data_IF_049755514385
#
_entry.id   IF_049755514385
#
_cell.length_a   1.000
_cell.length_b   1.000
_cell.length_c   1.000
_cell.angle_alpha   90.00
_cell.angle_beta   90.00
_cell.angle_gamma   90.00
#
_symmetry.space_group_name_H-M   'P 1'
#
loop_
_entity.id
_entity.type
_entity.pdbx_description
1 polymer ?
#
# COMPACT_ATOMS: atom_id res chain seq x y z
N UNK A 1 -26.18 -1.89 19.77
CA UNK A 1 -25.72 -3.22 19.65
C UNK A 1 -24.37 -2.91 18.36
N UNK A 2 -24.42 -2.36 17.12
CA UNK A 2 -23.65 -2.54 15.99
C UNK A 2 -22.32 -1.55 16.49
N UNK A 3 -22.30 -0.33 16.91
CA UNK A 3 -21.23 0.25 17.58
C UNK A 3 -20.82 -0.32 18.44
N UNK A 4 -21.47 -1.15 19.74
CA UNK A 4 -20.70 -1.85 20.56
C UNK A 4 -20.14 -3.21 19.53
N UNK A 5 -20.23 -3.98 18.89
CA UNK A 5 -19.79 -4.98 18.09
C UNK A 5 -18.53 -4.56 17.47
N UNK A 6 -18.46 -3.35 16.65
CA UNK A 6 -17.00 -2.80 16.20
C UNK A 6 -16.78 -2.48 16.68
N UNK A 7 -16.73 -1.80 18.00
CA UNK A 7 -15.60 -1.46 19.32
C UNK A 7 -14.63 -2.70 19.35
N UNK A 8 -15.64 -3.60 19.63
CA UNK A 8 -15.09 -5.12 20.34
C UNK A 8 -14.33 -5.72 19.14
N UNK A 9 -14.79 -5.85 18.21
CA UNK A 9 -13.91 -6.21 16.93
C UNK A 9 -12.41 -5.55 16.38
N UNK A 10 -12.46 -4.20 16.65
CA UNK A 10 -11.53 -3.31 16.47
C UNK A 10 -10.18 -3.14 17.88
N UNK A 11 -11.01 -3.59 19.25
CA UNK A 11 -10.28 -3.64 20.31
C UNK A 11 -9.41 -5.52 20.31
N UNK A 12 -10.38 -6.59 19.24
CA UNK A 12 -10.05 -7.88 19.31
C UNK A 12 -8.78 -7.23 18.45
N UNK A 13 -9.32 -6.96 17.08
CA UNK A 13 -7.63 -6.76 16.01
C UNK A 13 -6.76 -6.00 16.94
N UNK A 14 -6.71 -4.97 17.63
CA UNK A 14 -5.51 -4.37 18.25
C UNK A 14 -5.22 -5.18 19.26
N UNK A 15 -5.87 -5.50 19.68
CA UNK A 15 -4.93 -7.01 20.83
C UNK A 15 -4.59 -7.94 20.43
N UNK A 16 -4.92 -8.66 20.03
CA UNK A 16 -4.64 -10.08 19.14
C UNK A 16 -3.09 -10.07 18.56
N UNK A 17 -2.62 -8.77 18.32
CA UNK A 17 -1.23 -8.83 17.91
C UNK A 17 -0.34 -9.41 19.13
N UNK A 18 -0.80 -8.29 20.42
CA UNK A 18 0.04 -8.51 21.52
C UNK A 18 0.11 -9.53 22.53
N UNK A 19 -1.30 -10.21 22.23
CA UNK A 19 -1.71 -11.64 22.90
C UNK A 19 -0.99 -12.75 22.09
N UNK A 20 -0.48 -12.72 20.89
CA UNK A 20 -0.06 -14.10 20.32
C UNK A 20 1.45 -13.60 20.65
N UNK A 21 2.26 -12.06 20.58
CA UNK A 21 3.70 -11.86 20.69
C UNK A 21 3.57 -12.48 22.25
N UNK A 22 2.62 -11.97 23.25
CA UNK A 22 3.17 -12.87 24.54
C UNK A 22 3.32 -14.24 24.68
N UNK A 23 2.04 -15.06 23.95
CA UNK A 23 2.60 -16.72 23.67
C UNK A 23 3.38 -16.98 22.69
N UNK A 24 4.22 -16.12 21.83
CA UNK A 24 5.50 -16.56 20.97
C UNK A 24 6.20 -16.39 21.70
N UNK A 25 6.55 -15.69 23.12
CA UNK A 25 7.63 -15.27 23.84
C UNK A 25 8.07 -16.42 24.79
N UNK A 26 6.74 -17.28 25.38
CA UNK A 26 6.89 -18.79 26.11
C UNK A 26 8.60 -19.48 25.16
N UNK A 27 7.71 -20.08 24.41
CA UNK A 27 8.69 -21.15 23.18
C UNK A 27 9.94 -20.26 23.38
N UNK A 28 10.30 -18.60 23.01
CA UNK A 28 11.58 -18.50 23.12
C UNK A 28 12.41 -18.47 23.96
N UNK A 29 11.65 -18.02 25.29
CA UNK A 29 12.42 -17.91 26.30
C UNK A 29 12.90 -19.27 27.32
N UNK A 30 11.95 -20.00 27.35
CA UNK A 30 12.45 -21.41 26.75
C UNK A 30 13.47 -22.08 26.13
N UNK A 31 13.74 -21.86 25.04
CA UNK A 31 14.60 -21.72 24.29
C UNK A 31 15.79 -21.15 24.56
N UNK A 32 15.91 -19.57 24.96
CA UNK A 32 17.00 -18.92 25.42
C UNK A 32 17.49 -20.13 27.16
N UNK A 33 16.75 -20.32 27.91
CA UNK A 33 17.23 -20.81 28.78
C UNK A 33 17.99 -22.25 29.03
N UNK A 34 17.46 -23.08 27.66
CA UNK A 34 18.38 -24.28 26.67
C UNK A 34 19.61 -24.02 26.15
N UNK A 35 19.88 -22.66 25.37
CA UNK A 35 20.63 -22.50 24.71
C UNK A 35 22.09 -22.00 25.44
N UNK A 36 21.81 -21.57 26.60
CA UNK A 36 22.83 -21.19 27.64
C UNK A 36 23.68 -22.38 28.29
N UNK A 37 24.81 -22.72 27.69
CA UNK A 37 25.82 -23.90 28.33
C UNK A 37 25.41 -24.75 26.92
N UNK A 38 25.38 -24.48 25.51
CA UNK A 38 25.09 -25.21 24.16
C UNK A 38 26.10 -25.02 23.66
N UNK A 39 27.25 -25.53 23.38
CA UNK A 39 28.44 -25.24 22.61
C UNK A 39 28.09 -25.13 20.60
N UNK A 40 26.96 -25.53 20.62
CA UNK A 40 26.51 -25.34 18.95
C UNK A 40 25.41 -23.91 19.05
N UNK A 41 25.16 -23.66 20.20
CA UNK A 41 24.19 -22.60 19.67
C UNK A 41 24.87 -21.15 20.24
N UNK A 42 26.43 -21.13 20.85
CA UNK A 42 26.79 -19.98 21.59
C UNK A 42 26.86 -18.61 21.03
N UNK A 43 26.46 -18.90 19.81
CA UNK A 43 26.60 -17.27 19.24
C UNK A 43 24.74 -16.95 18.85
N UNK A 44 23.81 -17.99 18.93
CA UNK A 44 22.47 -17.50 18.57
C UNK A 44 21.71 -17.11 20.02
N UNK A 45 21.49 -15.85 19.26
CA UNK A 45 20.78 -14.90 20.50
C UNK A 45 19.08 -15.46 20.45
N UNK A 46 18.11 -16.28 20.76
CA UNK A 46 17.10 -16.54 20.63
C UNK A 46 16.08 -15.28 21.08
N UNK A 47 16.48 -14.06 21.87
CA UNK A 47 15.46 -13.21 22.00
C UNK A 47 15.86 -11.93 20.72
N UNK A 48 17.16 -12.45 20.08
CA UNK A 48 17.32 -11.16 19.19
C UNK A 48 16.55 -11.89 18.08
N UNK A 49 16.32 -13.00 17.96
CA UNK A 49 15.66 -14.14 16.87
C UNK A 49 13.81 -13.54 17.22
N UNK A 50 13.33 -13.12 18.52
CA UNK A 50 12.19 -12.98 18.45
C UNK A 50 11.76 -11.77 18.28
N UNK A 51 12.44 -10.73 18.89
CA UNK A 51 12.22 -9.54 18.29
C UNK A 51 12.10 -9.08 17.04
N UNK A 52 13.09 -9.70 16.34
CA UNK A 52 13.74 -9.58 14.39
C UNK A 52 12.34 -9.77 14.12
N UNK A 53 11.69 -11.03 14.51
CA UNK A 53 11.10 -11.96 13.70
C UNK A 53 9.17 -11.04 13.62
N UNK A 54 9.13 -10.29 15.47
CA UNK A 54 8.22 -9.96 15.59
C UNK A 54 7.91 -8.33 15.04
N UNK A 55 8.92 -7.64 14.41
CA UNK A 55 9.51 -6.18 13.98
C UNK A 55 9.40 -6.88 12.33
N UNK A 56 9.50 -7.84 11.49
CA UNK A 56 9.25 -8.22 9.91
C UNK A 56 7.76 -8.56 10.06
N UNK A 57 7.30 -9.27 10.86
CA UNK A 57 5.91 -9.48 10.97
C UNK A 57 4.97 -8.12 11.18
N UNK A 58 4.99 -7.54 12.17
CA UNK A 58 4.15 -6.45 12.58
C UNK A 58 4.35 -5.58 12.96
N UNK A 59 5.85 -4.78 12.48
CA UNK A 59 6.65 -3.63 12.67
C UNK A 59 6.66 -3.30 13.71
N UNK A 60 7.15 -1.61 13.72
CA UNK A 60 7.67 -1.03 14.92
C UNK A 60 6.94 -1.28 16.55
N UNK A 61 5.95 -0.95 16.45
CA UNK A 61 5.21 -1.10 17.96
C UNK A 61 5.30 -2.58 18.31
N UNK A 62 5.09 -3.76 17.66
CA UNK A 62 5.72 -5.00 17.65
C UNK A 62 6.72 -5.42 18.58
N UNK A 63 7.67 -4.52 17.70
CA UNK A 63 9.73 -5.44 18.06
C UNK A 63 9.30 -4.02 19.38
N UNK A 64 9.32 -3.22 19.60
CA UNK A 64 8.97 -2.57 20.83
C UNK A 64 8.69 -3.25 21.78
N UNK A 65 7.46 -3.49 21.33
CA UNK A 65 7.17 -4.30 22.75
C UNK A 65 7.54 -6.00 23.35
N UNK A 66 7.85 -6.52 21.91
CA UNK A 66 8.78 -8.07 21.74
C UNK A 66 10.32 -7.33 22.51
N UNK A 67 10.57 -6.78 22.34
CA UNK A 67 11.86 -6.09 23.06
C UNK A 67 11.94 -5.72 24.40
N UNK A 68 10.47 -5.69 24.86
CA UNK A 68 10.58 -4.82 26.37
C UNK A 68 10.47 -6.05 27.21
N UNK A 69 9.80 -7.13 26.41
CA UNK A 69 9.23 -8.67 27.21
C UNK A 69 10.93 -9.72 27.08
N UNK A 70 11.49 -9.09 26.03
CA UNK A 70 12.90 -9.86 26.17
C UNK A 70 13.31 -9.44 27.06
N UNK A 71 13.67 -8.39 27.41
CA UNK A 71 14.49 -7.68 27.86
C UNK A 71 13.75 -8.17 29.91
N UNK A 72 12.47 -8.16 30.02
CA UNK A 72 11.95 -8.38 31.32
C UNK A 72 12.53 -10.18 31.50
N UNK A 73 12.31 -10.21 30.49
CA UNK A 73 12.86 -12.18 30.55
C UNK A 73 13.95 -12.09 30.70
N UNK A 74 14.62 -12.07 30.13
CA UNK A 74 16.51 -11.48 30.53
C UNK A 74 16.65 -11.20 32.03
N UNK A 75 16.33 -10.12 32.44
CA UNK A 75 16.12 -9.41 33.83
C UNK A 75 15.68 -10.55 34.42
N UNK A 76 14.82 -11.32 34.51
CA UNK A 76 13.76 -12.35 35.52
C UNK A 76 14.86 -13.35 35.74
N UNK A 77 15.83 -13.71 34.38
CA UNK A 77 15.93 -15.16 34.65
C UNK A 77 17.62 -14.62 35.33
N UNK A 78 18.26 -13.16 35.00
CA UNK A 78 19.51 -12.99 35.93
C UNK A 78 19.49 -12.60 37.52
N UNK A 79 18.16 -12.52 37.89
CA UNK A 79 17.94 -12.68 38.98
C UNK A 79 18.15 -13.96 39.54
N UNK A 80 17.63 -14.65 39.22
CA UNK A 80 17.76 -16.38 39.94
C UNK A 80 19.42 -16.95 39.90
N UNK A 81 20.37 -16.21 39.24
CA UNK A 81 21.59 -16.62 38.87
C UNK A 81 22.38 -15.79 39.67
N UNK A 82 21.95 -14.49 39.44
CA UNK A 82 23.67 -13.49 39.83
C UNK A 82 22.54 -12.33 40.98
N UNK A 83 22.98 -11.81 41.63
CA UNK A 83 22.76 -10.51 42.45
C UNK A 83 22.23 -9.69 41.69
N UNK A 84 21.30 -9.09 41.66
CA UNK A 84 20.66 -8.00 41.16
C UNK A 84 21.13 -6.96 40.88
N UNK A 85 22.03 -5.97 41.80
CA UNK A 85 22.87 -4.90 41.79
C UNK A 85 24.34 -5.63 40.54
N UNK A 86 24.48 -6.53 40.61
CA UNK A 86 25.62 -6.92 39.90
C UNK A 86 25.24 -6.73 37.84
N UNK A 87 23.60 -7.17 38.09
CA UNK A 87 23.10 -7.14 36.77
C UNK A 87 22.98 -5.95 36.21
N UNK A 88 22.67 -4.39 37.05
CA UNK A 88 22.31 -3.54 36.82
C UNK A 88 23.41 -2.35 36.48
N UNK A 89 25.01 -3.02 37.23
CA UNK A 89 26.39 -2.82 36.84
C UNK A 89 26.75 -2.95 35.11
N UNK A 90 26.26 -4.24 34.81
CA UNK A 90 27.21 -4.72 33.85
C UNK A 90 26.54 -4.29 32.79
N UNK A 91 28.06 -3.47 32.28
CA UNK A 91 28.11 -3.38 30.55
C UNK A 91 27.61 -4.07 29.81
N UNK A 92 27.75 -5.31 29.84
CA UNK A 92 27.63 -5.79 28.54
C UNK A 92 25.73 -6.15 28.59
N UNK A 93 25.68 -5.88 29.40
CA UNK A 93 23.54 -5.89 29.36
C UNK A 93 23.23 -4.65 28.74
N UNK A 94 23.36 -3.34 29.10
CA UNK A 94 23.62 -2.20 28.69
C UNK A 94 23.37 -2.37 27.12
N UNK A 95 24.84 -2.90 26.43
CA UNK A 95 25.08 -3.23 25.53
C UNK A 95 24.01 -3.93 24.47
N UNK A 96 23.78 -4.94 25.14
CA UNK A 96 23.18 -6.08 24.39
C UNK A 96 21.40 -5.92 24.17
N UNK A 97 20.92 -4.85 25.38
CA UNK A 97 19.87 -4.28 25.41
C UNK A 97 19.26 -3.21 24.42
N UNK A 98 20.43 -2.50 24.07
CA UNK A 98 20.61 -1.17 23.57
C UNK A 98 20.89 -2.20 21.58
N UNK A 99 21.42 -3.29 21.69
CA UNK A 99 21.24 -3.99 20.76
C UNK A 99 20.19 -4.39 20.06
N UNK A 100 19.49 -5.00 20.89
CA UNK A 100 18.38 -5.21 20.49
C UNK A 100 17.28 -4.73 20.56
N UNK A 101 17.08 -3.11 21.03
CA UNK A 101 16.16 -2.19 20.46
C UNK A 101 16.29 -1.76 19.27
N UNK A 102 17.86 -1.11 18.78
CA UNK A 102 18.27 -0.67 17.82
C UNK A 102 17.43 -1.20 16.57
N UNK A 103 18.09 -2.92 16.63
CA UNK A 103 17.85 -3.58 15.68
C UNK A 103 16.37 -3.98 15.44
N UNK A 104 15.56 -3.93 16.10
CA UNK A 104 14.15 -4.18 16.25
C UNK A 104 13.49 -2.76 15.89
N UNK A 105 14.05 -1.85 16.52
CA UNK A 105 13.17 -0.42 15.66
C UNK A 105 13.82 -0.70 14.18
N UNK A 106 14.90 -0.57 13.98
CA UNK A 106 15.10 -0.43 12.34
C UNK A 106 14.45 -1.35 11.81
N UNK A 107 14.47 -2.69 11.74
CA UNK A 107 13.90 -3.59 11.06
C UNK A 107 12.57 -3.14 11.20
N UNK A 108 11.77 -2.82 12.13
CA UNK A 108 10.31 -2.53 12.33
C UNK A 108 10.32 -1.32 11.56
N UNK A 109 10.65 -0.10 11.81
CA UNK A 109 10.78 0.78 10.77
C UNK A 109 10.76 0.44 9.34
N UNK A 110 11.86 -0.46 8.47
CA UNK A 110 11.47 -0.74 7.41
C UNK A 110 10.63 -1.24 6.88
N UNK A 111 10.31 -2.59 7.69
CA UNK A 111 8.35 -2.74 7.15
C UNK A 111 7.63 -2.17 7.58
N UNK A 112 7.15 -1.30 8.19
CA UNK A 112 6.19 -0.43 8.21
C UNK A 112 6.52 0.73 6.58
N UNK A 113 7.76 0.80 6.68
CA UNK A 113 7.86 2.30 5.35
C UNK A 113 7.83 1.15 4.06
N UNK A 114 8.22 -0.12 4.12
CA UNK A 114 7.92 -0.64 2.86
C UNK A 114 6.40 -1.03 2.70
N UNK A 115 5.28 -1.24 3.53
CA UNK A 115 4.26 -1.30 3.58
C UNK A 115 3.49 -0.07 3.07
N UNK A 116 3.89 1.33 3.59
CA UNK A 116 3.37 2.01 3.52
C UNK A 116 3.40 2.67 1.78
N UNK A 117 4.95 3.04 1.13
CA UNK A 117 4.86 2.55 0.13
C UNK A 117 4.12 1.58 -1.07
N UNK A 118 3.70 0.46 -0.74
CA UNK A 118 3.45 -0.58 -1.42
C UNK A 118 1.59 0.06 -1.57
N UNK A 119 1.21 0.33 -0.60
CA UNK A 119 -0.14 1.24 -0.12
C UNK A 119 -0.38 2.66 -1.84
N UNK A 120 0.85 3.10 -1.65
CA UNK A 120 0.82 4.44 -2.01
C UNK A 120 1.31 4.09 -3.36
N UNK A 121 1.58 3.20 -3.98
CA UNK A 121 2.22 2.64 -5.33
C UNK A 121 0.68 1.79 -6.00
N UNK A 122 0.11 0.88 -4.90
CA UNK A 122 -1.55 0.77 -5.51
C UNK A 122 -2.48 1.79 -5.84
N UNK A 123 -2.32 2.61 -4.78
CA UNK A 123 -3.17 4.33 -5.49
C UNK A 123 -2.47 4.94 -6.15
N UNK A 124 -1.55 4.65 -6.59
CA UNK A 124 -1.03 5.33 -7.74
C UNK A 124 -1.78 4.67 -9.11
N UNK A 125 -1.27 2.89 -9.36
CA UNK A 125 -2.03 2.14 -10.31
C UNK A 125 -3.60 2.65 -10.50
N UNK A 126 -3.94 2.39 -9.78
CA UNK A 126 -5.48 2.79 -9.42
C UNK A 126 -6.17 4.20 -10.27
N UNK A 127 -5.46 5.33 -9.81
CA UNK A 127 -5.27 6.44 -10.90
C UNK A 127 -4.68 6.54 -11.86
N UNK A 128 -3.70 5.65 -12.37
CA UNK A 128 -3.24 5.41 -13.81
C UNK A 128 -4.39 5.00 -14.29
N UNK A 129 -4.81 3.93 -13.57
CA UNK A 129 -5.83 2.95 -14.73
C UNK A 129 -6.72 3.86 -14.70
N UNK A 130 -6.91 4.37 -13.47
CA UNK A 130 -8.56 5.91 -14.23
C UNK A 130 -8.34 6.59 -15.19
N UNK A 131 -7.45 7.24 -15.31
CA UNK A 131 -6.59 7.87 -16.33
C UNK A 131 -6.97 7.72 -17.93
N UNK A 132 -5.98 6.28 -17.42
CA UNK A 132 -6.52 5.73 -18.92
C UNK A 132 -7.30 5.01 -19.63
N UNK A 133 -8.51 4.84 -18.67
CA UNK A 133 -10.16 4.87 -18.92
C UNK A 133 -10.48 6.06 -19.64
N UNK A 134 -10.12 7.30 -18.62
CA UNK A 134 -10.66 8.58 -19.12
C UNK A 134 -10.42 9.03 -20.41
N UNK A 135 -8.49 8.83 -20.60
CA UNK A 135 -8.33 9.10 -22.07
C UNK A 135 -9.17 7.90 -23.05
N UNK A 136 -9.19 6.81 -23.11
CA UNK A 136 -9.41 6.22 -24.00
C UNK A 136 -11.40 6.45 -24.17
N UNK A 137 -11.68 6.77 -23.06
CA UNK A 137 -13.45 7.55 -23.73
C UNK A 137 -13.19 8.76 -24.38
N UNK A 138 -12.10 9.75 -23.75
CA UNK A 138 -12.10 10.87 -25.11
C UNK A 138 -11.93 10.16 -26.43
N UNK A 139 -11.06 9.46 -26.18
CA UNK A 139 -10.64 9.49 -27.64
C UNK A 139 -12.11 8.63 -28.06
N UNK A 140 -12.08 7.20 -28.02
CA UNK A 140 -13.99 7.53 -28.37
C UNK A 140 -14.54 7.88 -28.91
N UNK A 141 -14.97 9.17 -28.07
CA UNK A 141 -15.99 10.39 -28.17
C UNK A 141 -15.38 10.95 -29.66
N UNK A 142 -14.15 11.53 -29.49
CA UNK A 142 -13.36 11.99 -30.99
C UNK A 142 -13.35 11.70 -32.14
N UNK A 143 -12.90 10.26 -32.52
CA UNK A 143 -13.62 9.37 -33.38
C UNK A 143 -14.98 9.67 -33.51
N UNK A 144 -16.11 9.48 -32.48
CA UNK A 144 -17.26 9.47 -32.88
C UNK A 144 -17.68 10.89 -33.92
N UNK A 145 -16.68 11.96 -33.14
CA UNK A 145 -17.05 13.44 -33.68
C UNK A 145 -16.96 13.56 -35.01
N UNK A 146 -15.27 12.71 -35.32
CA UNK A 146 -14.55 12.81 -36.57
C UNK A 146 -15.75 12.17 -38.02
N UNK A 147 -16.24 10.98 -37.60
CA UNK A 147 -16.98 10.35 -38.44
C UNK A 147 -18.54 11.13 -38.72
N UNK A 148 -18.67 11.73 -37.04
CA UNK A 148 -20.28 12.45 -38.03
C UNK A 148 -19.36 13.87 -38.35
N UNK A 149 -18.67 14.44 -38.03
CA UNK A 149 -17.97 15.75 -39.10
C UNK A 149 -17.70 15.16 -40.40
N UNK A 150 -17.21 14.34 -40.76
CA UNK A 150 -16.88 13.28 -42.08
C UNK A 150 -18.13 13.12 -42.97
N UNK A 151 -19.32 12.31 -42.18
CA UNK A 151 -20.81 12.51 -42.50
C UNK A 151 -21.72 13.93 -43.11
N UNK A 152 -21.53 14.65 -42.20
CA UNK A 152 -21.55 16.08 -42.39
C UNK A 152 -21.20 16.87 -43.71
N UNK A 153 -19.93 16.77 -44.53
CA UNK A 153 -18.87 17.25 -44.92
C UNK A 153 -19.73 16.76 -46.06
N UNK A 154 -19.98 15.10 -46.18
CA UNK A 154 -20.49 14.56 -47.17
C UNK A 154 -21.92 15.22 -47.77
N UNK A 155 -22.73 15.11 -46.82
CA UNK A 155 -24.08 15.53 -47.27
C UNK A 155 -24.19 16.72 -47.27
N UNK A 156 -23.27 17.91 -46.91
CA UNK A 156 -23.04 18.80 -47.56
C UNK A 156 -22.70 19.21 -48.77
N UNK A 157 -22.03 18.54 -49.22
CA UNK A 157 -21.49 18.17 -50.61
C UNK A 157 -22.39 17.92 -51.45
N UNK A 158 -23.16 16.64 -51.20
CA UNK A 158 -24.46 16.38 -52.31
C UNK A 158 -25.02 17.53 -51.96
N UNK A 159 -25.83 17.69 -50.80
CA UNK A 159 -26.61 18.99 -51.17
C UNK A 159 -26.45 20.62 -52.10
N UNK A 160 -24.86 20.68 -52.01
CA UNK A 160 -24.46 21.93 -52.25
C UNK A 160 -24.57 21.58 -54.42
N UNK A 161 -23.92 20.05 -54.47
CA UNK A 161 -24.30 19.80 -55.58
C UNK A 161 -25.73 19.57 -56.42
N UNK A 162 -27.07 19.41 -55.65
CA UNK A 162 -28.63 19.33 -56.29
C UNK A 162 -28.43 20.36 -56.35
N UNK A 163 -27.98 21.60 -55.37
CA UNK A 163 -28.68 23.33 -55.67
C UNK A 163 -27.96 23.77 -56.77
N UNK A 164 -26.47 23.17 -57.44
CA UNK A 164 -26.23 23.71 -58.32
C UNK A 164 -26.81 22.74 -59.78
N UNK A 165 -27.65 21.98 -59.65
CA UNK A 165 -27.88 21.36 -60.88
C UNK A 165 -29.30 21.73 -61.05
N UNK A 166 -29.79 21.93 -59.98
CA UNK A 166 -30.84 22.73 -59.84
C UNK A 166 -31.00 24.09 -60.48
N UNK A 167 -30.28 25.09 -60.45
CA UNK A 167 -30.25 26.14 -61.07
C UNK A 167 -29.69 26.18 -61.66
N UNK A 168 -28.93 25.01 -62.30
CA UNK A 168 -28.23 25.11 -63.92
C UNK A 168 -29.51 24.02 -64.91
N UNK A 169 -30.08 23.52 -64.55
CA UNK A 169 -31.59 23.12 -64.81
C UNK A 169 -32.74 24.13 -65.04
N UNK A 170 -32.71 25.21 -64.04
CA UNK A 170 -33.26 26.49 -64.36
C UNK A 170 -32.76 27.46 -65.46
N UNK A 171 -31.36 27.50 -65.07
CA UNK A 171 -30.93 28.48 -66.53
C UNK A 171 -31.32 27.86 -67.47
N UNK A 172 -30.98 26.91 -68.00
CA UNK A 172 -31.41 26.16 -69.30
C UNK A 172 -32.91 26.36 -69.83
N UNK A 173 -34.01 26.45 -68.84
CA UNK A 173 -35.51 26.37 -69.17
C UNK A 173 -36.09 27.87 -68.83
N UNK A 174 -35.36 28.34 -68.40
CA UNK A 174 -35.81 29.88 -68.40
C UNK A 174 -35.49 31.01 -70.19
N UNK A 175 -36.53 30.92 -70.68
CA UNK A 175 -36.42 31.91 -72.39
C UNK A 175 -35.95 33.16 -71.83
N UNK A 176 -35.05 33.40 -72.72
CA UNK A 176 -34.36 35.08 -71.69
C UNK A 176 -35.26 36.48 -72.08
N UNK A 177 -37.07 35.47 -72.14
CA UNK A 177 -37.98 36.76 -72.41
C UNK A 177 -38.36 37.19 -70.87
N UNK A 178 -37.96 36.57 -69.97
CA UNK A 178 -38.68 36.56 -68.32
C UNK A 178 -37.51 37.71 -67.57
N UNK A 179 -36.46 38.36 -68.61
CA UNK A 179 -35.28 39.02 -67.68
C UNK A 179 -35.68 40.68 -67.97
N UNK A 180 -37.28 41.02 -68.81
CA UNK A 180 -37.42 42.12 -69.71
C UNK A 180 -38.58 42.27 -68.43
N UNK A 181 -39.08 41.77 -67.21
CA UNK A 181 -40.41 42.51 -66.27
C UNK A 181 -39.50 42.59 -64.82
N UNK A 182 -38.83 42.85 -64.72
CA UNK A 182 -38.53 43.18 -63.10
C UNK A 182 -37.81 44.48 -63.10
#
# INVERSE_FOLDING_TARGET
>A
WKVLIEKWRWLIKVLFPFFENMVCFIPFFMMNNRTVGSEYFANLDPFLLYVLLFAIVYGQQQATFSAILAVAGYMFRQMYTRSGFEVLVDYNTYVWIAQLFILGLVVGYMRDQIRTMRLESQELEEHLNRQIVDIRDINESNVRVKEIMEQQLIDHKDSIGKIYSITAGLEQRMPDEVIFYA
#
